data_IF_890490540469
#
_entry.id   IF_890490540469
#
_cell.length_a   1.000
_cell.length_b   1.000
_cell.length_c   1.000
_cell.angle_alpha   90.00
_cell.angle_beta   90.00
_cell.angle_gamma   90.00
#
_symmetry.space_group_name_H-M   'P 1'
#
loop_
_entity.id
_entity.type
_entity.pdbx_description
1 polymer ?
#
# COMPACT_ATOMS: atom_id res chain seq x y z
N UNK A 1 5.99 -18.14 -38.34
CA UNK A 1 6.54 -16.79 -37.78
C UNK A 1 5.61 -15.80 -37.95
N UNK A 2 5.47 -15.30 -39.22
CA UNK A 2 4.18 -14.17 -38.98
C UNK A 2 3.39 -14.44 -38.60
N UNK A 3 2.64 -15.64 -38.78
CA UNK A 3 1.12 -15.62 -37.64
C UNK A 3 0.89 -15.64 -35.93
N UNK A 4 2.32 -15.82 -35.72
CA UNK A 4 2.57 -16.08 -34.14
C UNK A 4 2.46 -14.17 -33.49
N UNK A 5 3.30 -13.84 -34.96
CA UNK A 5 3.27 -12.40 -34.71
C UNK A 5 1.76 -11.60 -34.89
N UNK A 6 1.43 -12.04 -35.41
CA UNK A 6 -0.02 -11.10 -36.04
C UNK A 6 -1.19 -11.71 -34.38
N UNK A 7 -0.68 -13.13 -34.47
CA UNK A 7 -1.94 -13.31 -32.80
C UNK A 7 -1.41 -12.31 -31.84
N UNK A 8 0.41 -12.25 -31.14
CA UNK A 8 0.47 -11.17 -30.75
C UNK A 8 0.11 -10.52 -30.66
N UNK A 9 -0.25 -9.51 -31.67
CA UNK A 9 -0.37 -8.33 -32.41
C UNK A 9 -1.95 -7.93 -31.99
N UNK A 10 -2.78 -9.17 -32.07
CA UNK A 10 -4.22 -9.04 -32.08
C UNK A 10 -4.61 -9.17 -30.63
N UNK A 11 -3.62 -10.05 -30.02
CA UNK A 11 -4.37 -10.35 -28.36
C UNK A 11 -3.75 -8.96 -27.57
N UNK A 12 -1.94 -8.52 -28.02
CA UNK A 12 -2.05 -7.46 -27.64
C UNK A 12 -3.19 -5.96 -27.81
N UNK A 13 -3.88 -5.64 -28.56
CA UNK A 13 -4.63 -4.94 -29.06
C UNK A 13 -6.32 -4.89 -28.62
N UNK A 14 -6.43 -6.45 -28.44
CA UNK A 14 -7.47 -6.65 -27.38
C UNK A 14 -7.14 -6.42 -26.11
N UNK A 15 -6.15 -6.62 -25.22
CA UNK A 15 -5.58 -5.81 -24.33
C UNK A 15 -5.59 -4.61 -24.24
N UNK A 16 -5.32 -4.00 -25.29
CA UNK A 16 -5.46 -2.71 -24.93
C UNK A 16 -6.93 -2.14 -25.26
N UNK A 17 -7.69 -2.38 -26.06
CA UNK A 17 -9.46 -2.33 -26.43
C UNK A 17 -9.72 -2.30 -25.28
N UNK A 18 -9.68 -3.95 -24.39
CA UNK A 18 -10.07 -4.16 -23.09
C UNK A 18 -9.74 -3.25 -21.48
N UNK A 19 -8.50 -2.73 -21.77
CA UNK A 19 -7.96 -2.36 -20.58
C UNK A 19 -8.49 -0.86 -21.12
N UNK A 20 -8.89 0.01 -22.34
CA UNK A 20 -9.06 0.85 -22.51
C UNK A 20 -10.74 0.85 -22.34
N UNK A 21 -11.37 0.51 -22.66
CA UNK A 21 -12.80 0.21 -22.24
C UNK A 21 -13.36 -0.07 -20.62
N UNK A 22 -12.01 -0.46 -20.20
CA UNK A 22 -12.23 -0.75 -18.45
C UNK A 22 -11.97 0.65 -17.76
N UNK A 23 -10.95 1.30 -18.42
CA UNK A 23 -10.80 2.55 -18.37
C UNK A 23 -11.50 3.79 -18.39
N UNK A 24 -12.18 3.76 -19.59
CA UNK A 24 -13.30 4.67 -20.42
C UNK A 24 -14.20 5.40 -19.06
N UNK A 25 -15.05 4.46 -18.58
CA UNK A 25 -15.45 4.78 -17.14
C UNK A 25 -14.76 5.50 -16.72
N UNK A 26 -13.79 5.33 -15.46
CA UNK A 26 -12.94 5.64 -15.44
C UNK A 26 -11.96 6.76 -15.25
N UNK A 27 -12.29 7.35 -16.80
CA UNK A 27 -11.81 8.59 -17.52
C UNK A 27 -12.99 9.46 -17.20
N UNK A 28 -14.32 9.12 -18.03
CA UNK A 28 -15.38 10.17 -17.66
C UNK A 28 -16.01 10.67 -16.23
N UNK A 29 -15.36 9.37 -15.02
CA UNK A 29 -15.32 10.15 -14.09
C UNK A 29 -14.62 10.15 -13.24
N UNK A 30 -13.46 10.62 -13.71
CA UNK A 30 -12.35 11.57 -13.01
C UNK A 30 -12.68 12.79 -13.27
N UNK A 31 -13.66 13.04 -14.48
CA UNK A 31 -13.77 14.18 -15.63
C UNK A 31 -14.99 14.41 -14.65
N UNK A 32 -16.07 13.44 -14.12
CA UNK A 32 -17.24 14.34 -13.24
C UNK A 32 -17.03 13.88 -11.83
N UNK A 33 -15.89 13.50 -11.23
CA UNK A 33 -15.70 13.61 -9.86
C UNK A 33 -14.74 15.03 -9.63
N UNK A 34 -14.67 16.04 -10.75
CA UNK A 34 -14.68 17.55 -10.01
C UNK A 34 -16.07 17.66 -10.16
N UNK A 35 -16.73 17.27 -10.04
CA UNK A 35 -18.33 17.74 -10.16
C UNK A 35 -19.50 17.65 -9.35
N UNK A 36 -19.24 15.88 -8.51
CA UNK A 36 -20.34 15.58 -7.72
C UNK A 36 -20.07 14.93 -6.53
N UNK A 37 -19.95 15.85 -5.25
CA UNK A 37 -19.40 15.17 -3.89
C UNK A 37 -20.81 15.05 -3.35
N UNK A 38 -21.64 13.86 -3.72
CA UNK A 38 -22.86 13.64 -2.86
C UNK A 38 -23.57 12.72 -2.43
N UNK A 39 -22.68 11.37 -3.14
CA UNK A 39 -23.10 10.03 -3.03
C UNK A 39 -22.85 8.58 -3.18
N UNK A 40 -22.19 8.66 -1.57
CA UNK A 40 -21.56 7.25 -1.25
C UNK A 40 -21.90 6.77 -0.10
N UNK A 41 -23.46 7.22 0.64
CA UNK A 41 -24.24 6.50 1.71
C UNK A 41 -25.03 5.68 0.47
N UNK A 42 -24.84 4.19 0.28
CA UNK A 42 -25.86 3.21 0.14
C UNK A 42 -25.14 2.03 -0.09
N UNK A 43 -26.13 0.96 -0.04
CA UNK A 43 -25.10 -0.54 -0.02
C UNK A 43 -24.26 -0.90 0.95
N UNK A 44 -24.65 -0.99 2.27
CA UNK A 44 -24.41 -1.92 3.12
C UNK A 44 -24.63 -3.47 2.96
N UNK A 45 -24.62 -3.68 1.84
CA UNK A 45 -24.80 -5.44 1.64
C UNK A 45 -23.36 -6.02 2.49
N UNK A 46 -23.28 -6.84 3.27
CA UNK A 46 -22.68 -7.68 3.64
C UNK A 46 -21.83 -8.88 2.78
N UNK A 47 -20.79 -7.96 2.18
CA UNK A 47 -19.82 -8.79 1.60
C UNK A 47 -19.13 -10.01 2.63
N UNK A 48 -18.77 -10.89 1.71
CA UNK A 48 -18.50 -12.27 3.14
C UNK A 48 -16.73 -11.73 3.57
N UNK A 49 -16.33 -12.29 4.76
CA UNK A 49 -15.43 -12.01 5.20
C UNK A 49 -14.09 -11.29 4.60
N UNK A 50 -13.61 -12.18 3.86
CA UNK A 50 -12.66 -11.88 2.92
C UNK A 50 -12.90 -10.92 1.70
N UNK A 51 -13.78 -10.27 1.43
CA UNK A 51 -14.36 -9.18 0.40
C UNK A 51 -13.88 -8.02 1.26
N UNK A 52 -14.91 -8.30 2.71
CA UNK A 52 -14.45 -6.88 3.25
C UNK A 52 -13.10 -6.80 3.66
N UNK A 53 -12.76 -7.78 3.91
CA UNK A 53 -10.86 -7.56 4.30
C UNK A 53 -10.12 -6.98 3.12
N UNK A 54 -10.65 -7.60 1.28
CA UNK A 54 -9.86 -6.76 0.40
C UNK A 54 -10.13 -5.43 0.21
N UNK A 55 -11.30 -5.13 0.45
CA UNK A 55 -11.73 -3.50 0.31
C UNK A 55 -11.55 -2.67 1.47
N UNK A 56 -11.37 -3.35 2.84
CA UNK A 56 -10.52 -2.52 3.67
C UNK A 56 -9.15 -2.26 3.35
N UNK A 57 -8.33 -3.30 3.03
CA UNK A 57 -6.86 -3.30 2.26
C UNK A 57 -6.51 -2.04 1.07
N UNK A 58 -7.56 -2.26 0.28
CA UNK A 58 -7.68 -1.07 -0.56
C UNK A 58 -8.20 0.20 -0.36
N UNK A 59 -8.75 -0.18 0.57
CA UNK A 59 -9.09 1.49 1.41
C UNK A 59 -7.83 2.19 1.91
N UNK A 60 -7.19 1.51 2.46
CA UNK A 60 -5.96 2.04 2.90
C UNK A 60 -4.57 2.59 2.13
N UNK A 61 -4.93 1.73 1.04
CA UNK A 61 -3.75 1.58 -0.17
C UNK A 61 -4.20 2.64 -0.94
N UNK A 62 -5.30 2.64 -1.35
CA UNK A 62 -5.62 3.80 -2.70
C UNK A 62 -6.81 4.66 -2.07
N UNK A 63 -7.73 4.62 -1.01
CA UNK A 63 -8.61 5.38 -0.36
C UNK A 63 -9.80 4.89 -1.47
N UNK A 64 -10.03 3.94 -1.73
CA UNK A 64 -11.10 3.35 -2.56
C UNK A 64 -11.56 1.80 -1.33
N UNK A 65 -12.28 2.27 -0.70
CA UNK A 65 -13.26 1.40 0.30
C UNK A 65 -14.46 0.97 -0.16
N UNK A 66 -14.39 0.84 -1.50
CA UNK A 66 -16.01 0.18 -2.15
C UNK A 66 -16.14 -1.38 -2.25
N UNK A 67 -17.48 -2.01 -2.42
CA UNK A 67 -17.09 -3.44 -2.53
C UNK A 67 -17.12 -3.44 -3.77
N UNK A 68 -16.98 -2.82 -4.86
CA UNK A 68 -16.70 -3.13 -6.33
C UNK A 68 -15.20 -2.91 -6.72
N UNK A 69 -14.50 -2.52 -5.73
CA UNK A 69 -13.27 -2.02 -5.79
C UNK A 69 -12.53 -2.95 -5.45
N UNK A 70 -13.07 -3.85 -4.70
CA UNK A 70 -12.63 -5.13 -4.27
C UNK A 70 -12.68 -6.48 -5.47
N UNK A 71 -14.09 -6.58 -5.89
CA UNK A 71 -13.99 -7.29 -6.78
C UNK A 71 -13.19 -7.07 -8.41
N UNK A 72 -12.97 -5.84 -8.42
CA UNK A 72 -12.10 -5.28 -9.59
C UNK A 72 -10.79 -5.95 -9.07
N UNK A 73 -10.51 -5.49 -7.98
CA UNK A 73 -8.79 -5.99 -7.91
C UNK A 73 -9.06 -7.66 -8.20
N UNK A 74 -9.63 -7.96 -7.89
CA UNK A 74 -9.99 -9.57 -7.60
C UNK A 74 -9.50 -9.78 -8.84
N UNK A 75 -10.79 -9.33 -10.19
CA UNK A 75 -11.06 -9.47 -11.69
C UNK A 75 -9.44 -9.21 -12.20
N UNK A 76 -8.61 -8.01 -11.65
CA UNK A 76 -7.22 -8.02 -11.94
C UNK A 76 -6.50 -9.17 -12.16
N UNK A 77 -6.35 -9.33 -10.72
CA UNK A 77 -5.61 -10.93 -10.66
C UNK A 77 -5.66 -11.74 -11.32
N UNK A 78 -7.04 -12.50 -11.58
CA UNK A 78 -7.19 -13.18 -12.20
C UNK A 78 -6.76 -12.95 -13.84
N UNK A 79 -7.21 -11.97 -14.25
CA UNK A 79 -6.78 -11.37 -15.86
C UNK A 79 -5.27 -11.59 -16.16
N UNK A 80 -4.31 -10.83 -15.02
CA UNK A 80 -3.06 -11.37 -15.19
C UNK A 80 -2.60 -12.78 -15.02
N UNK A 81 -2.77 -13.48 -14.14
CA UNK A 81 -3.14 -14.82 -14.17
C UNK A 81 -3.15 -15.64 -15.65
N UNK A 82 -4.21 -15.21 -16.25
CA UNK A 82 -4.93 -15.92 -17.64
C UNK A 82 -3.91 -15.68 -18.31
N UNK A 83 -3.59 -14.62 -18.24
CA UNK A 83 -2.38 -13.72 -19.41
C UNK A 83 -1.09 -14.32 -19.07
N UNK A 84 -0.47 -14.59 -18.13
CA UNK A 84 1.03 -15.23 -17.72
C UNK A 84 0.74 -16.66 -18.08
N UNK A 85 -0.21 -17.09 -18.15
CA UNK A 85 -0.57 -18.80 -18.20
C UNK A 85 -0.28 -18.77 -20.05
N UNK A 86 -1.16 -18.24 -20.94
CA UNK A 86 -1.68 -17.93 -22.09
C UNK A 86 0.48 -18.11 -23.11
N UNK A 87 0.76 -17.01 -22.71
CA UNK A 87 2.09 -16.07 -22.76
C UNK A 87 2.93 -17.15 -22.44
N UNK A 88 3.24 -18.30 -21.51
CA UNK A 88 4.33 -19.23 -21.01
C UNK A 88 4.03 -20.25 -21.95
N UNK A 89 2.77 -20.90 -22.35
CA UNK A 89 1.75 -21.72 -23.20
C UNK A 89 3.09 -21.53 -24.33
N UNK A 90 2.12 -20.53 -24.91
CA UNK A 90 2.77 -20.38 -25.92
C UNK A 90 4.19 -20.15 -26.14
N UNK A 91 4.77 -20.13 -25.91
CA UNK A 91 6.46 -20.30 -25.59
C UNK A 91 7.18 -21.26 -25.34
N UNK A 92 6.11 -22.50 -25.11
CA UNK A 92 7.04 -23.54 -25.13
C UNK A 92 7.41 -24.15 -23.73
N UNK A 93 7.06 -23.51 -22.66
CA UNK A 93 7.34 -23.35 -20.97
C UNK A 93 7.28 -24.80 -20.64
N UNK A 94 8.13 -25.80 -19.76
CA UNK A 94 7.94 -26.43 -19.27
C UNK A 94 6.63 -26.55 -18.19
N UNK A 95 5.72 -27.79 -17.87
CA UNK A 95 4.71 -27.27 -16.66
C UNK A 95 5.07 -27.23 -15.28
N UNK A 96 6.02 -27.55 -14.73
CA UNK A 96 6.78 -26.23 -13.63
C UNK A 96 6.80 -25.32 -14.13
N UNK A 97 7.54 -24.19 -14.89
CA UNK A 97 7.40 -23.13 -15.03
C UNK A 97 6.01 -22.43 -14.85
N UNK A 98 5.44 -22.87 -15.74
CA UNK A 98 3.93 -22.84 -15.74
C UNK A 98 3.25 -22.42 -14.94
N UNK A 99 3.47 -23.49 -13.87
CA UNK A 99 2.45 -23.03 -12.72
C UNK A 99 2.96 -22.57 -11.73
N UNK A 100 4.63 -22.39 -11.35
CA UNK A 100 5.24 -21.44 -10.77
C UNK A 100 4.91 -19.73 -11.53
N UNK A 101 4.82 -19.99 -12.33
CA UNK A 101 4.68 -18.48 -13.07
C UNK A 101 3.50 -17.85 -13.21
N UNK A 102 2.20 -18.77 -13.27
CA UNK A 102 1.04 -18.01 -13.38
C UNK A 102 0.34 -18.44 -12.17
N UNK A 103 0.75 -18.62 -10.77
CA UNK A 103 0.61 -18.41 -9.56
C UNK A 103 1.24 -17.48 -9.04
N UNK A 104 2.88 -17.03 -9.29
CA UNK A 104 4.09 -16.12 -8.78
C UNK A 104 3.30 -14.83 -9.16
N UNK A 105 3.02 -14.46 -10.60
CA UNK A 105 3.02 -13.17 -10.55
C UNK A 105 1.67 -12.31 -10.11
N UNK A 106 0.37 -12.81 -9.64
CA UNK A 106 -0.58 -12.11 -9.41
C UNK A 106 -0.04 -12.27 -7.32
N UNK A 107 0.48 -12.98 -7.15
CA UNK A 107 1.13 -12.91 -5.69
C UNK A 107 2.24 -11.49 -5.94
N UNK A 108 2.82 -10.94 -6.64
CA UNK A 108 3.59 -9.89 -6.62
C UNK A 108 3.03 -8.74 -6.60
N UNK A 109 1.91 -8.35 -7.58
CA UNK A 109 1.08 -7.43 -7.40
C UNK A 109 0.62 -7.43 -6.25
N UNK A 110 -0.21 -8.72 -5.45
CA UNK A 110 -1.14 -8.54 -3.87
C UNK A 110 0.11 -8.01 -2.73
N UNK A 111 1.41 -8.70 -3.12
CA UNK A 111 2.82 -8.37 -2.10
C UNK A 111 3.11 -6.60 -2.28
N UNK A 112 2.87 -6.16 -3.60
CA UNK A 112 3.12 -4.98 -3.72
C UNK A 112 1.89 -4.18 -3.33
N UNK A 113 0.76 -4.10 -3.22
CA UNK A 113 -0.29 -3.71 -2.47
C UNK A 113 -0.33 -4.12 -1.57
N UNK A 114 0.12 -5.07 -0.33
CA UNK A 114 0.73 -4.86 0.86
C UNK A 114 1.79 -4.09 1.14
N UNK A 115 2.88 -3.99 0.59
CA UNK A 115 3.92 -3.12 0.75
C UNK A 115 3.67 -1.09 0.93
N UNK A 116 2.61 -1.17 -0.30
CA UNK A 116 1.70 0.09 -0.44
C UNK A 116 1.07 0.84 0.83
N UNK A 117 0.46 -0.57 1.49
CA UNK A 117 -0.31 -0.33 2.86
C UNK A 117 0.68 -0.26 3.81
N UNK A 118 1.56 -0.69 4.12
CA UNK A 118 2.86 -0.72 5.02
C UNK A 118 3.24 1.06 5.14
N UNK A 119 3.43 1.20 3.53
CA UNK A 119 4.15 2.75 3.77
C UNK A 119 3.24 3.42 4.07
N UNK A 120 1.92 3.76 3.83
CA UNK A 120 1.13 4.38 4.26
C UNK A 120 0.58 4.47 5.41
N UNK A 121 0.68 3.21 6.38
CA UNK A 121 0.55 3.20 7.60
C UNK A 121 2.24 3.84 8.44
N UNK A 122 3.10 3.32 8.00
CA UNK A 122 3.70 4.06 8.29
C UNK A 122 4.47 5.64 8.74
N UNK A 123 3.74 6.30 7.53
CA UNK A 123 3.69 8.11 7.01
C UNK A 123 2.88 8.13 7.90
N UNK A 124 1.47 7.61 8.22
CA UNK A 124 0.29 8.25 9.11
C UNK A 124 0.74 7.74 10.48
N UNK A 125 1.65 7.05 10.88
CA UNK A 125 2.27 6.51 11.90
C UNK A 125 3.45 7.39 12.49
N UNK A 126 4.28 8.16 11.59
CA UNK A 126 5.24 9.12 12.22
C UNK A 126 4.35 10.74 12.04
N UNK A 127 3.58 10.35 11.40
CA UNK A 127 2.45 11.54 12.02
C UNK A 127 1.89 11.84 13.14
N UNK A 128 1.80 10.03 13.40
CA UNK A 128 0.57 10.01 14.95
C UNK A 128 1.11 10.44 16.05
N UNK A 129 2.68 10.84 16.17
CA UNK A 129 2.62 11.27 17.54
C UNK A 129 2.33 13.14 17.75
N UNK A 130 2.26 13.69 16.63
CA UNK A 130 1.90 15.30 16.58
C UNK A 130 0.54 15.31 16.84
N UNK A 131 -0.47 14.26 16.23
CA UNK A 131 -1.67 14.10 16.87
C UNK A 131 -1.82 13.98 18.05
N UNK A 132 -1.16 12.78 18.62
CA UNK A 132 -1.13 12.79 20.13
C UNK A 132 -0.61 13.58 20.98
N UNK A 133 0.31 14.68 20.64
CA UNK A 133 0.37 15.61 21.38
C UNK A 133 -0.59 17.18 21.22
N UNK A 134 -1.21 17.36 20.01
CA UNK A 134 -2.39 17.92 19.53
C UNK A 134 -3.72 17.48 20.03
N UNK A 135 -4.07 16.57 20.46
CA UNK A 135 -4.69 15.95 21.24
C UNK A 135 -5.14 15.93 22.79
N UNK A 136 -4.01 15.89 23.30
CA UNK A 136 -3.63 15.92 24.72
C UNK A 136 -3.64 17.09 24.62
N UNK A 137 -2.77 18.27 24.38
CA UNK A 137 -3.26 19.62 24.45
C UNK A 137 -4.54 20.30 24.14
N UNK A 138 -5.24 19.87 23.31
CA UNK A 138 -6.65 20.57 22.94
C UNK A 138 -7.66 19.51 24.68
N UNK A 139 -6.96 18.31 24.51
CA UNK A 139 -8.12 17.25 25.52
C UNK A 139 -7.86 18.27 26.97
N UNK A 140 -6.99 18.96 27.51
CA UNK A 140 -6.51 19.60 28.50
C UNK A 140 -7.30 21.20 28.29
N UNK A 141 -7.31 21.68 27.35
CA UNK A 141 -6.92 23.11 26.87
C UNK A 141 -9.07 23.03 27.34
N UNK A 142 -9.56 21.89 26.40
CA UNK A 142 -11.93 21.63 26.55
C UNK A 142 -11.95 21.60 27.87
N UNK A 143 -11.20 21.31 28.81
CA UNK A 143 -11.99 20.61 30.41
C UNK A 143 -12.12 19.10 29.67
N UNK A 144 -11.30 18.50 29.59
CA UNK A 144 -11.45 16.66 29.41
C UNK A 144 -12.62 16.29 28.50
N UNK A 145 -13.49 17.62 27.99
CA UNK A 145 -14.51 17.23 26.61
C UNK A 145 -13.34 16.52 25.41
N UNK A 146 -13.50 15.43 25.18
CA UNK A 146 -12.78 14.54 24.43
C UNK A 146 -13.19 14.59 22.41
N UNK A 147 -14.59 14.72 22.80
CA UNK A 147 -15.43 15.11 21.62
C UNK A 147 -14.77 16.81 20.55
N UNK A 148 -14.78 17.62 21.59
CA UNK A 148 -14.45 18.91 21.25
C UNK A 148 -13.21 18.83 21.26
N UNK A 149 -12.05 18.26 22.15
CA UNK A 149 -10.97 17.92 21.82
C UNK A 149 -10.11 17.50 20.57
N UNK A 150 -10.86 16.08 19.99
CA UNK A 150 -10.91 15.93 18.52
C UNK A 150 -10.85 16.16 17.63
N UNK A 151 -12.50 17.84 17.62
CA UNK A 151 -12.24 18.55 16.42
C UNK A 151 -11.47 19.64 16.45
N UNK A 152 -10.81 19.82 17.51
CA UNK A 152 -10.11 21.29 17.52
C UNK A 152 -8.72 20.71 17.05
N UNK A 153 -8.25 19.08 17.60
CA UNK A 153 -7.31 18.87 16.95
C UNK A 153 -6.80 18.58 15.18
N UNK A 154 -7.90 18.31 14.92
CA UNK A 154 -8.64 18.15 13.58
C UNK A 154 -8.13 19.59 12.73
N UNK A 155 -8.55 20.34 13.49
CA UNK A 155 -7.99 22.06 13.21
C UNK A 155 -6.08 22.40 13.14
N UNK A 156 -5.80 21.87 14.30
CA UNK A 156 -4.42 21.80 14.26
C UNK A 156 -3.68 21.13 13.42
N UNK A 157 -3.78 20.16 12.66
CA UNK A 157 -3.11 19.08 11.85
C UNK A 157 -2.91 19.50 10.26
N UNK A 158 -2.60 20.77 10.19
CA UNK A 158 -3.01 21.44 9.07
C UNK A 158 -1.48 20.98 8.17
N UNK A 159 -0.40 20.83 8.83
CA UNK A 159 0.92 20.09 8.14
C UNK A 159 0.97 18.35 7.77
N UNK A 160 0.26 18.21 8.42
CA UNK A 160 -0.17 16.33 8.48
C UNK A 160 -1.43 15.66 7.95
N UNK A 161 -1.56 15.86 6.88
CA UNK A 161 -2.89 15.30 5.88
C UNK A 161 -3.46 14.26 5.95
N UNK A 162 -2.64 13.02 6.63
CA UNK A 162 -2.76 11.64 6.28
C UNK A 162 -3.60 11.57 7.74
N UNK A 163 -2.99 12.05 8.77
CA UNK A 163 -3.42 11.88 10.45
C UNK A 163 -4.76 12.70 10.40
N UNK A 164 -4.57 13.82 9.56
CA UNK A 164 -5.93 15.01 9.59
C UNK A 164 -7.28 14.33 8.75
N UNK A 165 -7.05 13.45 8.25
CA UNK A 165 -8.10 13.00 7.08
C UNK A 165 -8.49 11.79 7.77
N UNK A 166 -7.66 11.24 8.75
CA UNK A 166 -8.78 10.20 9.45
C UNK A 166 -8.93 10.13 10.73
N UNK A 167 -8.31 12.03 11.67
CA UNK A 167 -9.66 12.21 12.95
C UNK A 167 -10.22 13.08 12.48
N UNK A 168 -10.64 13.44 10.77
CA UNK A 168 -12.29 14.29 10.27
C UNK A 168 -12.97 13.25 10.47
N UNK A 169 -12.65 11.72 9.82
CA UNK A 169 -13.53 11.09 9.86
C UNK A 169 -14.07 10.30 11.34
N UNK A 170 -13.05 10.19 11.79
CA UNK A 170 -13.15 9.64 13.38
C UNK A 170 -14.48 10.98 14.23
N UNK A 171 -14.07 12.39 13.95
CA UNK A 171 -14.99 13.15 14.48
C UNK A 171 -16.20 13.18 14.53
N UNK A 172 -16.37 13.23 12.85
CA UNK A 172 -17.63 13.36 12.47
C UNK A 172 -18.65 11.59 12.94
N UNK A 173 -17.59 10.69 12.71
CA UNK A 173 -18.82 9.60 13.39
C UNK A 173 -18.83 9.47 14.36
N UNK A 174 -17.55 9.88 15.34
CA UNK A 174 -18.12 9.87 16.50
C UNK A 174 -19.53 10.79 17.12
N UNK A 175 -19.76 12.18 16.16
CA UNK A 175 -21.20 12.56 16.72
C UNK A 175 -22.53 11.62 16.00
N UNK A 176 -21.89 11.00 15.69
CA UNK A 176 -23.43 10.38 14.40
C UNK A 176 -23.43 8.70 15.22
N UNK A 177 -22.91 8.67 16.38
CA UNK A 177 -23.30 7.30 16.76
C UNK A 177 -24.41 6.64 17.59
N UNK A 178 -25.09 5.34 17.06
CA UNK A 178 -26.74 5.04 17.77
C UNK A 178 -26.32 4.00 18.93
N UNK A 179 -24.68 2.95 19.02
CA UNK A 179 -24.62 1.96 19.70
C UNK A 179 -23.55 1.65 20.41
N UNK A 180 -23.08 1.80 21.31
CA UNK A 180 -21.48 1.15 21.98
C UNK A 180 -20.69 0.08 20.52
N UNK A 181 -21.19 -0.47 19.71
CA UNK A 181 -20.42 -1.46 19.16
C UNK A 181 -20.21 -0.18 17.82
N UNK A 182 -21.16 0.43 17.60
CA UNK A 182 -21.21 1.58 16.24
C UNK A 182 -19.65 2.13 16.60
N UNK A 183 -19.93 2.86 17.83
CA UNK A 183 -18.36 3.39 18.33
C UNK A 183 -17.46 2.98 18.07
N UNK A 184 -17.18 1.77 19.04
CA UNK A 184 -15.88 1.26 18.74
C UNK A 184 -15.46 0.54 17.55
N UNK A 185 -16.62 0.45 16.45
CA UNK A 185 -15.86 0.51 14.95
C UNK A 185 -15.25 1.66 14.45
N UNK A 186 -15.91 2.88 15.24
CA UNK A 186 -15.84 3.94 14.49
C UNK A 186 -14.18 4.20 14.69
N UNK A 187 -14.34 4.22 16.10
CA UNK A 187 -12.80 4.47 17.06
C UNK A 187 -11.70 3.09 16.46
N UNK A 188 -11.76 2.03 15.74
CA UNK A 188 -11.23 1.00 15.78
C UNK A 188 -10.53 1.27 14.17
N UNK A 189 -11.04 2.32 13.57
CA UNK A 189 -10.20 2.59 12.66
C UNK A 189 -9.24 3.20 12.50
N UNK A 190 -8.59 4.28 13.39
CA UNK A 190 -7.51 4.42 14.18
C UNK A 190 -6.75 3.19 13.82
N UNK A 191 -6.66 2.40 14.90
CA UNK A 191 -6.05 0.92 14.50
C UNK A 191 -6.05 0.40 13.41
N UNK A 192 -6.81 0.76 12.30
CA UNK A 192 -6.63 -0.57 10.84
C UNK A 192 -6.09 0.54 9.89
N UNK A 193 -6.00 2.06 10.24
CA UNK A 193 -5.23 2.42 8.90
C UNK A 193 -3.97 2.96 9.50
N UNK A 194 -3.72 2.54 11.52
CA UNK A 194 -2.04 3.26 11.51
C UNK A 194 -1.42 1.47 11.89
N UNK A 195 -1.95 0.66 12.39
CA UNK A 195 -2.18 -0.67 12.19
C UNK A 195 -0.58 -0.75 13.32
N UNK A 196 -0.76 -0.33 14.35
CA UNK A 196 -0.09 -0.16 15.37
C UNK A 196 -0.62 -0.43 17.01
N UNK A 197 0.50 -1.06 17.87
CA UNK A 197 -0.31 -1.35 19.81
C UNK A 197 -0.65 0.39 20.34
N UNK A 198 0.31 1.51 19.92
CA UNK A 198 -0.11 3.16 20.51
C UNK A 198 -1.48 3.35 19.45
N UNK A 199 -2.13 2.66 18.42
CA UNK A 199 -3.31 3.09 17.59
C UNK A 199 -4.34 2.50 18.42
N UNK A 200 -4.28 1.35 18.73
CA UNK A 200 -4.93 0.58 19.29
C UNK A 200 -5.44 1.18 21.01
N UNK A 201 -4.39 1.70 21.70
CA UNK A 201 -4.15 1.99 23.02
C UNK A 201 -4.87 3.46 22.71
N UNK A 202 -4.88 4.13 22.04
CA UNK A 202 -5.47 5.49 21.88
C UNK A 202 -6.99 5.16 21.36
N UNK A 203 -7.45 3.93 20.71
CA UNK A 203 -8.19 3.87 20.40
C UNK A 203 -9.51 3.45 21.06
N UNK A 204 -8.74 2.87 22.55
CA UNK A 204 -9.58 2.71 23.54
C UNK A 204 -9.85 3.58 24.74
N UNK A 205 -8.83 4.71 24.67
CA UNK A 205 -9.01 5.82 25.47
C UNK A 205 -9.75 6.51 24.82
N UNK A 206 -9.94 6.92 23.66
CA UNK A 206 -11.04 7.56 22.94
C UNK A 206 -12.54 7.14 23.21
N UNK A 207 -12.40 5.68 23.06
CA UNK A 207 -13.69 5.14 23.94
C UNK A 207 -14.43 4.78 24.85
N UNK A 208 -13.21 4.71 25.92
CA UNK A 208 -13.28 5.07 27.15
C UNK A 208 -13.72 6.66 27.44
N UNK A 209 -13.11 7.71 26.96
CA UNK A 209 -13.31 8.83 27.15
C UNK A 209 -14.92 9.20 26.67
N UNK A 210 -15.52 8.78 25.43
CA UNK A 210 -16.91 8.91 24.83
C UNK A 210 -17.79 7.97 25.55
N UNK A 211 -17.97 7.07 25.73
CA UNK A 211 -18.69 5.70 26.38
C UNK A 211 -18.86 6.09 27.77
N UNK A 212 -17.54 6.13 28.23
CA UNK A 212 -17.85 5.30 29.76
C UNK A 212 -17.65 7.10 30.32
N UNK A 213 -17.12 8.09 29.61
CA UNK A 213 -16.84 9.53 30.23
C UNK A 213 -15.06 9.34 31.39
N UNK A 214 -14.72 8.44 31.44
CA UNK A 214 -13.06 8.33 31.79
C UNK A 214 -12.29 9.47 31.62
N UNK A 215 -11.62 9.93 32.65
CA UNK A 215 -10.86 10.60 32.28
C UNK A 215 -9.07 9.88 31.86
N UNK A 216 -9.11 10.62 30.60
CA UNK A 216 -8.23 9.54 29.86
C UNK A 216 -6.66 10.59 29.62
N UNK A 217 -6.42 11.71 30.71
CA UNK A 217 -5.47 12.55 30.43
C UNK A 217 -3.99 11.62 30.80
N UNK A 218 -3.95 11.11 31.92
CA UNK A 218 -2.55 9.78 32.22
C UNK A 218 -2.55 9.11 31.11
N UNK A 219 -3.30 8.37 30.17
CA UNK A 219 -3.30 7.79 29.41
C UNK A 219 -2.67 8.20 28.23
N UNK A 220 -3.22 9.61 27.95
CA UNK A 220 -2.18 10.34 26.73
C UNK A 220 -1.35 11.00 27.18
N UNK A 221 -0.88 10.94 28.39
CA UNK A 221 0.29 11.35 28.66
C UNK A 221 1.46 10.50 28.48
N UNK A 222 1.17 9.09 28.83
CA UNK A 222 1.92 8.11 28.78
C UNK A 222 2.35 7.59 26.98
N UNK A 223 1.10 7.99 26.06
CA UNK A 223 1.27 7.36 25.04
C UNK A 223 1.86 8.84 24.02
N UNK A 224 1.96 10.00 24.77
CA UNK A 224 2.31 10.93 24.31
C UNK A 224 4.35 10.48 24.48
N UNK A 225 4.65 10.12 25.62
CA UNK A 225 6.16 9.76 26.31
C UNK A 225 6.72 8.41 25.64
N UNK A 226 5.83 7.83 25.43
CA UNK A 226 6.37 6.29 24.65
C UNK A 226 6.78 6.74 23.10
N UNK A 227 5.39 7.49 22.43
CA UNK A 227 6.23 7.92 21.85
C UNK A 227 7.15 8.62 20.92
N UNK A 228 7.36 9.43 21.98
CA UNK A 228 8.91 10.40 22.39
C UNK A 228 9.90 9.47 22.18
N UNK A 229 9.86 8.15 22.98
CA UNK A 229 11.13 7.35 23.24
C UNK A 229 11.22 6.49 21.67
N UNK A 230 9.98 6.15 21.59
CA UNK A 230 10.39 5.32 19.68
C UNK A 230 10.56 5.95 18.66
N UNK A 231 10.28 7.44 19.05
CA UNK A 231 10.65 8.53 17.97
C UNK A 231 12.31 8.38 17.16
N UNK A 232 13.08 8.68 18.85
CA UNK A 232 14.51 8.40 19.23
C UNK A 232 15.14 6.93 18.95
N UNK A 233 14.76 6.00 18.88
CA UNK A 233 15.26 4.88 18.78
C UNK A 233 15.28 5.01 16.91
N UNK A 234 14.05 5.42 16.25
CA UNK A 234 13.80 5.07 15.27
C UNK A 234 14.50 6.00 14.42
N UNK A 235 14.99 6.90 14.85
CA UNK A 235 16.02 7.84 14.02
C UNK A 235 17.30 7.36 14.15
N UNK A 236 18.17 6.36 15.23
CA UNK A 236 18.52 5.61 15.29
C UNK A 236 19.06 4.32 14.64
N UNK A 237 17.95 3.75 13.89
CA UNK A 237 18.12 2.76 13.59
C UNK A 237 17.69 3.48 11.75
N UNK A 238 17.24 4.56 11.73
CA UNK A 238 17.21 5.06 10.10
C UNK A 238 19.19 5.35 9.77
N UNK A 239 19.81 5.97 10.71
CA UNK A 239 20.91 6.38 10.67
C UNK A 239 21.96 4.81 10.10
N UNK A 240 21.44 3.75 10.69
CA UNK A 240 22.48 2.85 10.58
C UNK A 240 21.81 2.38 8.98
N UNK A 241 20.52 2.17 8.87
CA UNK A 241 19.65 2.02 7.51
C UNK A 241 20.53 2.40 6.31
N UNK A 242 20.96 3.43 6.50
CA UNK A 242 21.07 4.35 5.25
C UNK A 242 22.55 4.04 4.72
N UNK A 243 23.56 2.56 5.40
CA UNK A 243 24.40 2.05 5.09
C UNK A 243 23.56 0.61 3.41
N UNK A 244 22.99 0.23 4.28
CA UNK A 244 22.07 -0.75 2.75
C UNK A 244 21.41 -0.26 1.92
N UNK A 245 20.75 1.15 2.42
CA UNK A 245 20.44 2.00 1.25
C UNK A 245 21.38 2.04 0.49
N UNK A 246 22.05 2.47 0.47
CA UNK A 246 23.81 3.19 -0.69
C UNK A 246 23.78 1.72 -1.05
N UNK A 247 24.12 0.80 -0.06
CA UNK A 247 24.29 -0.42 -1.25
C UNK A 247 23.45 -0.80 -2.13
N UNK A 248 21.75 -1.08 -1.98
CA UNK A 248 20.90 -1.18 -3.19
C UNK A 248 20.48 -0.43 -4.15
N UNK A 249 21.03 1.15 -4.17
CA UNK A 249 20.43 2.30 -5.32
C UNK A 249 22.27 2.23 -5.88
N UNK A 250 23.29 2.20 -5.13
CA UNK A 250 24.44 2.27 -6.17
C UNK A 250 24.83 0.70 -6.30
N UNK A 251 25.38 -0.08 -5.50
CA UNK A 251 26.01 -1.05 -5.59
C UNK A 251 25.38 -2.03 -6.81
N UNK A 252 24.27 -2.19 -6.72
CA UNK A 252 23.49 -3.48 -7.88
C UNK A 252 23.36 -2.69 -8.98
N UNK A 253 23.00 -1.22 -9.54
CA UNK A 253 23.05 -1.49 -10.55
C UNK A 253 24.36 -1.04 -11.28
N UNK A 254 25.58 -0.68 -10.69
CA UNK A 254 26.98 -0.80 -10.88
C UNK A 254 27.49 -2.18 -11.16
N UNK A 255 27.11 -3.58 -10.36
CA UNK A 255 27.25 -4.51 -10.79
C UNK A 255 26.82 -4.88 -12.29
N UNK A 256 25.17 -4.48 -12.46
CA UNK A 256 24.69 -4.66 -13.79
C UNK A 256 25.49 -4.23 -14.65
N UNK A 257 25.70 -3.03 -14.82
CA UNK A 257 26.55 -2.02 -15.77
C UNK A 257 27.96 -2.42 -15.98
N UNK A 258 28.40 -2.77 -14.58
CA UNK A 258 29.77 -3.14 -14.71
C UNK A 258 29.74 -4.70 -15.46
N UNK A 259 29.16 -5.10 -15.42
CA UNK A 259 28.70 -6.69 -16.06
C UNK A 259 28.47 -6.74 -17.32
N UNK A 260 28.16 -5.97 -17.76
CA UNK A 260 27.64 -5.23 -19.17
C UNK A 260 29.28 -5.07 -19.92
N UNK A 261 29.72 -4.10 -19.39
CA UNK A 261 30.82 -3.65 -19.38
C UNK A 261 32.20 -4.84 -19.54
N UNK A 262 31.83 -5.76 -18.90
CA UNK A 262 32.64 -7.03 -18.78
C UNK A 262 32.71 -7.38 -19.95
N UNK A 263 31.50 -7.82 -20.24
CA UNK A 263 30.47 -8.88 -21.70
C UNK A 263 31.56 -8.28 -22.87
N UNK A 264 31.23 -6.76 -23.23
CA UNK A 264 32.02 -6.41 -24.18
C UNK A 264 32.77 -5.84 -24.30
N UNK A 265 33.79 -5.59 -23.10
CA UNK A 265 35.29 -5.58 -23.34
C UNK A 265 36.02 -6.88 -23.50
N UNK A 266 35.90 -8.40 -22.76
CA UNK A 266 36.60 -9.59 -22.44
C UNK A 266 35.54 -10.37 -23.75
N UNK A 267 34.47 -10.45 -23.82
CA UNK A 267 34.02 -11.65 -24.42
C UNK A 267 33.86 -11.63 -25.89
N UNK A 268 34.33 -10.64 -26.49
CA UNK A 268 34.30 -10.37 -28.04
C UNK A 268 32.57 -10.16 -28.46
N UNK A 269 31.46 -9.62 -27.21
CA UNK A 269 30.52 -9.68 -27.80
C UNK A 269 29.74 -8.02 -28.18
N UNK A 270 29.75 -8.20 -29.26
CA UNK A 270 28.94 -6.76 -29.85
C UNK A 270 27.74 -6.51 -29.03
N UNK A 271 27.55 -5.14 -28.56
CA UNK A 271 25.84 -4.53 -27.66
C UNK A 271 24.64 -5.57 -28.66
N UNK A 272 24.87 -5.53 -30.44
CA UNK A 272 23.46 -6.25 -31.01
C UNK A 272 23.83 -7.46 -30.83
N UNK A 273 24.31 -8.10 -30.36
CA UNK A 273 24.96 -9.63 -30.18
C UNK A 273 24.46 -9.62 -28.69
N UNK A 274 24.54 -9.49 -27.60
CA UNK A 274 24.18 -8.97 -26.13
C UNK A 274 22.54 -9.20 -26.48
N UNK A 275 22.21 -7.96 -27.02
CA UNK A 275 20.42 -8.06 -27.34
C UNK A 275 19.98 -9.19 -27.44
N UNK A 276 20.35 -9.55 -28.96
CA UNK A 276 19.53 -10.56 -29.40
C UNK A 276 19.64 -12.21 -28.29
N UNK A 277 20.84 -12.14 -27.82
CA UNK A 277 21.29 -13.37 -26.56
C UNK A 277 20.65 -12.94 -25.90
N UNK A 278 20.17 -11.78 -24.90
CA UNK A 278 19.41 -12.21 -23.58
C UNK A 278 17.92 -11.57 -24.49
N UNK A 279 17.67 -11.34 -25.43
CA UNK A 279 15.82 -11.06 -25.87
C UNK A 279 15.05 -12.36 -26.86
N UNK A 280 16.18 -12.72 -27.74
CA UNK A 280 15.67 -13.32 -28.49
C UNK A 280 16.32 -15.22 -28.45
N UNK A 281 17.08 -15.42 -27.69
CA UNK A 281 17.24 -16.27 -27.27
C UNK A 281 16.49 -17.01 -26.03
N UNK A 282 15.80 -18.41 -26.35
CA UNK A 282 14.75 -18.83 -25.32
C UNK A 282 15.66 -18.80 -23.78
N UNK A 283 16.99 -18.94 -23.44
CA UNK A 283 17.46 -19.18 -22.14
C UNK A 283 17.90 -17.91 -21.83
N UNK A 284 18.11 -16.98 -22.62
CA UNK A 284 18.22 -15.66 -22.36
C UNK A 284 17.46 -14.69 -21.80
N UNK A 285 15.94 -14.83 -22.37
CA UNK A 285 14.88 -14.18 -22.22
C UNK A 285 14.41 -14.72 -20.79
N UNK A 286 14.65 -15.85 -20.66
CA UNK A 286 14.40 -17.24 -19.28
C UNK A 286 15.17 -16.20 -18.16
N UNK A 287 16.52 -16.51 -17.94
CA UNK A 287 17.46 -15.53 -16.86
C UNK A 287 17.09 -14.14 -16.80
N UNK A 288 16.87 -13.38 -18.09
CA UNK A 288 15.76 -12.07 -17.98
C UNK A 288 15.23 -11.79 -16.89
N UNK A 289 13.84 -12.69 -17.10
CA UNK A 289 12.61 -12.69 -16.46
C UNK A 289 12.95 -12.77 -14.68
N UNK A 290 14.12 -14.27 -14.45
CA UNK A 290 14.81 -14.40 -13.44
C UNK A 290 15.15 -13.18 -12.53
N UNK A 291 16.03 -12.85 -13.33
CA UNK A 291 16.60 -11.80 -12.54
C UNK A 291 15.77 -10.16 -12.52
N UNK A 292 15.09 -9.87 -13.59
CA UNK A 292 14.15 -8.93 -12.98
C UNK A 292 13.23 -9.33 -12.03
N UNK A 293 12.67 -10.47 -11.50
CA UNK A 293 12.18 -10.66 -10.01
C UNK A 293 12.67 -10.99 -8.76
N UNK A 294 13.78 -11.06 -9.04
CA UNK A 294 14.73 -11.39 -7.97
C UNK A 294 15.56 -9.98 -7.68
N UNK A 295 15.30 -9.03 -8.43
CA UNK A 295 15.30 -7.42 -8.38
C UNK A 295 14.08 -7.23 -7.39
N UNK A 296 13.16 -7.40 -8.62
CA UNK A 296 11.81 -6.64 -7.46
C UNK A 296 11.41 -7.45 -6.10
N UNK A 297 11.98 -8.56 -5.62
CA UNK A 297 11.70 -9.46 -4.87
C UNK A 297 12.52 -8.43 -3.39
N UNK A 298 13.76 -8.18 -3.99
CA UNK A 298 15.18 -7.97 -3.00
C UNK A 298 14.90 -6.03 -2.86
N UNK A 299 13.97 -5.27 -4.14
CA UNK A 299 13.58 -4.01 -3.69
C UNK A 299 12.43 -4.22 -2.62
N UNK A 300 11.19 -4.69 -2.67
CA UNK A 300 10.32 -4.93 -2.14
C UNK A 300 10.71 -5.39 -1.26
N UNK A 301 11.38 -6.42 -0.47
CA UNK A 301 12.11 -6.45 1.14
C UNK A 301 13.13 -5.41 1.69
N UNK A 302 13.75 -4.99 0.86
CA UNK A 302 14.44 -3.54 1.27
C UNK A 302 13.31 -2.39 1.66
N UNK A 303 12.92 -2.08 1.09
CA UNK A 303 11.84 -0.80 1.41
C UNK A 303 10.78 -1.22 2.28
N UNK A 304 10.45 -2.17 2.71
CA UNK A 304 9.79 -2.77 3.73
C UNK A 304 10.78 -2.88 5.26
N UNK A 305 12.06 -2.66 5.09
CA UNK A 305 13.10 -2.78 6.24
C UNK A 305 13.75 -1.03 6.14
N UNK A 306 13.34 -0.50 5.09
CA UNK A 306 13.90 0.82 4.94
C UNK A 306 12.55 1.94 6.34
N UNK A 307 11.72 1.73 6.37
CA UNK A 307 11.08 2.32 7.01
C UNK A 307 9.92 1.11 7.88
N UNK A 308 10.67 1.94 9.03
CA UNK A 308 9.45 1.06 10.28
C UNK A 308 8.71 2.02 10.95
N UNK A 309 7.65 1.21 11.00
CA UNK A 309 6.39 1.93 12.26
C UNK A 309 6.73 2.55 13.35
N UNK A 310 6.30 3.72 14.11
CA UNK A 310 6.86 3.75 15.52
C UNK A 310 5.27 3.16 16.03
N UNK A 311 6.46 1.76 16.63
CA UNK A 311 5.28 0.27 17.14
C UNK A 311 6.10 -0.25 18.26
N UNK A 312 5.68 -0.33 19.28
CA UNK A 312 6.27 -1.05 20.51
C UNK A 312 5.69 -2.52 20.57
#
# INVERSE_FOLDING_TARGET
>A
MWYETLIRQVLWGLLFTGIWFMFYEDFIRLFKEKFLSKRAKIEKKRAGPFISKIQQLLGIAFGQSSIGAAYRFIAILVSVSIITFTTLHASGASLNELLLWTLGTPVLIFAFVLYRIRAMQVKTSNEGKYMIDELLNNYRIHHKNISEAVDQTVIGLKNYPHVKSLMANVALEMKDYRNAEELREVVNRINYKINTKWAVLLSNLIYAAVYEGDDITEGLIDLSKDLAELDQVNEKNRQINLEGTIMICWFIPGIIIGGLIMILKYADFTLAKYIEYQFLNEIGFRMFFYSLIAVAISGLTFLNFRNEKNDF
#
